data_IF_336809984931
#
_entry.id   IF_336809984931
#
_cell.length_a   1.000
_cell.length_b   1.000
_cell.length_c   1.000
_cell.angle_alpha   90.00
_cell.angle_beta   90.00
_cell.angle_gamma   90.00
#
_symmetry.space_group_name_H-M   'P 1'
#
loop_
_entity.id
_entity.type
_entity.pdbx_description
1 polymer ?
#
# COMPACT_ATOMS: atom_id res chain seq x y z
N UNK A 1 0.13 2.41 14.82
CA UNK A 1 -0.83 2.70 14.60
C UNK A 1 -1.45 1.10 15.16
N UNK A 2 -2.39 1.71 16.08
CA UNK A 2 -3.71 0.78 16.76
C UNK A 2 -4.51 0.35 15.72
N UNK A 3 -4.49 -0.86 15.76
CA UNK A 3 -5.53 -1.78 15.27
C UNK A 3 -6.87 -1.24 14.89
N UNK A 4 -7.88 -0.18 15.47
CA UNK A 4 -8.82 0.07 15.35
C UNK A 4 -8.81 1.47 14.06
N UNK A 5 -7.32 2.16 14.56
CA UNK A 5 -7.32 3.13 13.44
C UNK A 5 -7.11 2.76 12.08
N UNK A 6 -5.88 1.42 12.31
CA UNK A 6 -6.00 0.69 10.69
C UNK A 6 -7.07 0.38 10.19
N UNK A 7 -8.13 -0.32 11.09
CA UNK A 7 -8.78 -1.05 9.98
C UNK A 7 -9.84 0.23 9.51
N UNK A 8 -9.96 1.77 10.24
CA UNK A 8 -10.63 3.07 10.26
C UNK A 8 -10.16 3.18 8.59
N UNK A 9 -8.92 3.73 8.56
CA UNK A 9 -8.24 3.77 6.77
C UNK A 9 -8.51 3.10 6.12
N UNK A 10 -8.71 1.69 6.28
CA UNK A 10 -8.72 0.64 4.84
C UNK A 10 -10.14 0.60 4.30
N UNK A 11 -11.05 1.06 5.61
CA UNK A 11 -12.52 0.54 5.52
C UNK A 11 -13.08 2.01 4.98
N UNK A 12 -12.29 3.39 5.04
CA UNK A 12 -12.72 4.99 4.31
C UNK A 12 -12.33 4.90 3.22
N UNK A 13 -10.58 3.94 2.77
CA UNK A 13 -10.19 4.42 1.70
C UNK A 13 -10.06 2.87 0.51
N UNK A 14 -10.81 2.24 0.34
CA UNK A 14 -10.86 1.17 -0.27
C UNK A 14 -9.73 0.61 -1.73
N UNK A 15 -9.99 1.69 -2.47
CA UNK A 15 -9.77 1.63 -3.49
C UNK A 15 -7.66 1.98 -3.62
N UNK A 16 -7.38 2.38 -2.25
CA UNK A 16 -6.20 2.78 -2.52
C UNK A 16 -5.96 1.77 -1.31
N UNK A 17 -6.00 0.81 -0.55
CA UNK A 17 -5.77 -0.03 0.74
C UNK A 17 -6.27 -0.88 -0.19
N UNK A 18 -6.84 -1.20 -0.84
CA UNK A 18 -7.10 -2.77 -1.60
C UNK A 18 -6.40 -4.07 -1.13
N UNK A 19 -4.92 -3.64 -1.25
CA UNK A 19 -4.11 -4.62 -1.14
C UNK A 19 -3.63 -5.22 0.33
N UNK A 20 -4.54 -4.18 1.29
CA UNK A 20 -3.91 -3.79 2.33
C UNK A 20 -3.84 -5.38 3.19
N UNK A 21 -4.75 -6.62 2.95
CA UNK A 21 -5.26 -8.09 3.31
C UNK A 21 -4.80 -8.86 1.89
N UNK A 22 -4.04 -8.76 1.05
CA UNK A 22 -3.18 -9.50 -0.07
C UNK A 22 -2.36 -10.20 0.47
N UNK A 23 -2.45 -11.88 0.23
CA UNK A 23 -1.10 -12.85 1.16
C UNK A 23 0.14 -11.64 0.46
N UNK A 24 1.38 -12.17 1.38
CA UNK A 24 2.58 -11.74 1.50
C UNK A 24 2.92 -12.00 0.14
N UNK A 25 2.49 -12.88 -0.90
CA UNK A 25 3.21 -13.36 -2.06
C UNK A 25 2.96 -12.34 -3.42
N UNK A 26 2.09 -11.58 -3.17
CA UNK A 26 1.02 -10.54 -3.89
C UNK A 26 1.25 -9.29 -3.65
N UNK A 27 1.86 -8.71 -1.87
CA UNK A 27 2.50 -7.82 -1.40
C UNK A 27 4.08 -7.79 -1.34
N UNK A 28 4.28 -6.84 -1.86
CA UNK A 28 6.30 -7.52 -1.99
C UNK A 28 6.43 -6.97 -0.41
N UNK A 29 5.90 -6.49 0.85
CA UNK A 29 6.19 -6.64 1.95
C UNK A 29 5.39 -6.95 3.10
N UNK A 30 5.11 -6.68 4.39
CA UNK A 30 4.54 -6.85 5.43
C UNK A 30 3.80 -5.33 5.17
N UNK A 31 2.55 -5.21 5.57
CA UNK A 31 1.65 -3.99 5.86
C UNK A 31 1.73 -3.48 7.47
N UNK A 32 2.36 -2.38 8.03
CA UNK A 32 2.02 -1.73 9.06
C UNK A 32 2.31 -0.68 9.13
N UNK A 33 1.13 -0.12 9.50
CA UNK A 33 0.79 1.74 9.67
C UNK A 33 1.95 1.92 10.74
N UNK A 34 2.71 2.89 10.65
CA UNK A 34 3.48 3.89 11.84
C UNK A 34 2.84 4.07 13.20
N UNK A 35 3.16 4.97 13.98
CA UNK A 35 2.42 5.34 15.25
C UNK A 35 1.05 5.57 15.05
N UNK A 36 0.79 5.81 16.49
CA UNK A 36 -0.47 6.75 15.97
C UNK A 36 -0.89 8.15 15.56
N UNK A 37 0.41 8.84 16.18
CA UNK A 37 0.56 10.20 15.86
C UNK A 37 0.23 10.70 14.16
N UNK A 38 0.68 9.75 13.30
CA UNK A 38 0.58 9.93 12.39
C UNK A 38 -1.08 9.42 11.46
N UNK A 39 -1.64 9.07 12.10
CA UNK A 39 -2.68 8.69 11.49
C UNK A 39 -3.70 10.36 10.86
N UNK A 40 -3.65 11.16 11.64
CA UNK A 40 -4.66 12.06 10.90
C UNK A 40 -3.48 12.83 9.67
N UNK A 41 -2.02 12.64 9.54
CA UNK A 41 -1.29 12.74 8.44
C UNK A 41 -1.98 11.85 7.26
N UNK A 42 -1.88 10.44 7.40
CA UNK A 42 -2.02 9.63 6.64
C UNK A 42 -4.24 9.68 6.41
N UNK A 43 -4.70 9.94 7.13
CA UNK A 43 -6.20 9.78 6.86
C UNK A 43 -6.01 11.28 5.61
N UNK A 44 -5.64 12.59 6.15
CA UNK A 44 -5.81 13.84 4.57
C UNK A 44 -5.16 13.51 3.78
N UNK A 45 -3.89 12.34 3.69
CA UNK A 45 -3.16 12.19 2.40
C UNK A 45 -4.04 10.77 1.72
N UNK A 46 -4.47 10.18 2.55
CA UNK A 46 -5.51 8.91 1.96
C UNK A 46 -6.51 9.64 1.46
N UNK A 47 -7.45 10.58 2.00
CA UNK A 47 -8.71 11.56 1.51
C UNK A 47 -8.75 11.81 0.08
N UNK A 48 -7.41 12.61 -0.54
CA UNK A 48 -7.25 13.13 -1.41
C UNK A 48 -6.18 12.06 -2.44
N UNK A 49 -6.06 11.40 -2.12
CA UNK A 49 -5.44 10.03 -2.98
C UNK A 49 -7.28 9.01 -3.50
N UNK A 50 -8.07 8.93 -2.58
CA UNK A 50 -8.85 8.17 -3.26
C UNK A 50 -9.32 8.82 -4.04
N UNK A 51 -9.74 10.09 -4.34
CA UNK A 51 -10.67 10.49 -5.54
C UNK A 51 -9.94 10.15 -7.27
N UNK A 52 -8.67 10.49 -6.55
CA UNK A 52 -8.05 10.76 -8.07
C UNK A 52 -7.44 9.39 -8.73
N UNK A 53 -7.34 8.47 -7.62
CA UNK A 53 -7.60 6.92 -7.88
C UNK A 53 -8.92 6.49 -8.96
N UNK A 54 -9.99 7.07 -8.53
CA UNK A 54 -11.25 6.84 -8.75
C UNK A 54 -11.67 7.38 -10.27
N UNK A 55 -10.44 8.43 -10.47
CA UNK A 55 -10.54 9.36 -11.40
C UNK A 55 -10.17 8.70 -12.77
N UNK A 56 -8.67 7.60 -12.05
CA UNK A 56 -7.81 7.15 -13.12
C UNK A 56 -8.11 6.16 -13.04
N UNK A 57 -9.30 5.54 -12.80
CA UNK A 57 -10.34 4.25 -12.82
C UNK A 57 -10.94 4.27 -13.90
N UNK A 58 -11.80 5.67 -14.06
CA UNK A 58 -12.89 6.28 -14.69
C UNK A 58 -12.41 6.72 -16.07
N UNK A 59 -11.45 7.30 -16.19
CA UNK A 59 -10.24 8.24 -17.53
C UNK A 59 -10.22 6.57 -17.96
N UNK A 60 -9.33 5.63 -17.56
CA UNK A 60 -9.17 3.79 -18.08
C UNK A 60 -10.07 2.73 -18.16
N UNK A 61 -11.20 2.36 -18.28
CA UNK A 61 -12.20 1.92 -18.16
C UNK A 61 -11.34 0.20 -18.92
N UNK A 62 -10.81 0.71 -19.85
CA UNK A 62 -10.60 -0.72 -20.57
C UNK A 62 -9.30 -1.29 -19.80
N UNK A 63 -8.64 -0.47 -18.91
CA UNK A 63 -7.50 -1.40 -18.41
C UNK A 63 -7.49 -2.82 -18.35
N UNK A 64 -5.85 -3.90 -18.88
CA UNK A 64 -5.80 -5.12 -18.40
C UNK A 64 -5.09 -5.37 -16.95
N UNK A 65 -5.52 -6.59 -17.13
CA UNK A 65 -4.44 -7.44 -15.35
C UNK A 65 -3.21 -6.97 -15.88
N UNK A 66 -2.46 -6.40 -14.79
CA UNK A 66 -1.05 -6.16 -14.55
C UNK A 66 -0.39 -7.49 -14.91
N UNK A 67 -1.19 -8.36 -14.53
CA UNK A 67 0.15 -9.91 -14.08
C UNK A 67 -0.46 -10.61 -15.51
N UNK A 68 -1.42 -10.81 -16.77
CA UNK A 68 -1.71 -11.18 -17.59
C UNK A 68 -1.79 -10.69 -18.90
N UNK A 69 -2.44 -9.33 -18.93
CA UNK A 69 -3.04 -8.32 -19.28
C UNK A 69 -4.48 -8.56 -19.62
N UNK A 70 -5.38 -9.78 -19.70
CA UNK A 70 -6.40 -9.88 -19.49
C UNK A 70 -7.41 -8.45 -19.34
N UNK A 71 -8.64 -8.43 -20.02
CA UNK A 71 -9.69 -7.14 -19.28
C UNK A 71 -10.60 -8.02 -18.49
N UNK A 72 -11.04 -7.01 -17.68
CA UNK A 72 -11.70 -7.39 -15.80
C UNK A 72 -12.86 -8.66 -16.90
N UNK A 73 -13.03 -8.46 -17.87
CA UNK A 73 -14.07 -9.69 -18.52
C UNK A 73 -14.00 -10.73 -18.69
N UNK A 74 -12.89 -10.66 -19.41
CA UNK A 74 -12.13 -12.47 -19.29
C UNK A 74 -11.28 -12.69 -18.29
N UNK A 75 -11.29 -12.24 -16.84
CA UNK A 75 -11.25 -12.63 -15.50
C UNK A 75 -12.28 -13.41 -15.01
N UNK A 76 -13.70 -12.36 -15.20
CA UNK A 76 -14.57 -13.02 -14.26
C UNK A 76 -15.63 -13.51 -15.55
N UNK A 77 -15.39 -13.94 -17.15
CA UNK A 77 -16.18 -14.49 -17.91
C UNK A 77 -16.68 -16.20 -17.92
N UNK A 78 -15.91 -17.13 -16.79
CA UNK A 78 -16.43 -18.13 -17.02
C UNK A 78 -17.12 -18.25 -15.95
N UNK A 79 -18.66 -18.74 -16.20
CA UNK A 79 -19.53 -18.67 -14.86
C UNK A 79 -19.53 -20.03 -14.30
N UNK A 80 -19.02 -20.25 -12.90
CA UNK A 80 -18.97 -21.05 -12.26
C UNK A 80 -17.80 -22.11 -11.71
N UNK A 81 -16.72 -22.01 -11.78
CA UNK A 81 -15.87 -22.26 -11.05
C UNK A 81 -14.62 -21.53 -10.86
N UNK A 82 -14.00 -21.57 -9.67
CA UNK A 82 -13.18 -20.16 -8.97
C UNK A 82 -13.61 -18.69 -9.26
N UNK A 83 -14.30 -17.98 -8.34
CA UNK A 83 -14.15 -16.61 -8.67
C UNK A 83 -13.22 -15.81 -8.27
N UNK A 84 -12.92 -15.21 -9.62
CA UNK A 84 -11.65 -14.70 -9.18
C UNK A 84 -9.74 -15.11 -10.13
N UNK A 85 -10.36 -16.73 -10.37
CA UNK A 85 -8.86 -16.81 -11.14
C UNK A 85 -9.23 -16.83 -12.66
N UNK A 86 -8.18 -15.69 -13.08
CA UNK A 86 -7.98 -16.04 -14.61
C UNK A 86 -8.11 -17.67 -15.65
N UNK A 87 -8.81 -17.48 -16.60
CA UNK A 87 -8.90 -18.86 -16.67
C UNK A 87 -8.42 -18.69 -18.64
N UNK A 88 -7.82 -17.30 -18.73
CA UNK A 88 -7.57 -17.27 -20.19
C UNK A 88 -6.36 -18.26 -20.43
N UNK A 89 -6.53 -19.17 -21.85
CA UNK A 89 -5.21 -19.55 -22.29
C UNK A 89 -4.68 -18.80 -22.75
N UNK A 90 -3.21 -18.36 -22.76
CA UNK A 90 -2.57 -17.95 -23.46
C UNK A 90 -1.59 -18.20 -24.28
N UNK A 91 -2.08 -18.46 -25.44
CA UNK A 91 -1.10 -19.24 -26.73
C UNK A 91 0.29 -18.92 -27.08
N UNK A 92 1.01 -19.31 -26.49
CA UNK A 92 2.78 -18.56 -26.78
C UNK A 92 2.71 -18.08 -28.00
N UNK A 93 2.91 -17.09 -28.71
CA UNK A 93 2.87 -16.41 -30.12
C UNK A 93 4.11 -16.82 -30.59
N UNK A 94 4.84 -17.42 -29.85
CA UNK A 94 6.15 -17.86 -30.72
C UNK A 94 6.52 -19.19 -31.19
N UNK A 95 5.14 -19.86 -30.84
CA UNK A 95 4.86 -21.72 -30.91
C UNK A 95 4.61 -21.77 -32.75
N UNK A 96 5.32 -22.05 -32.90
CA UNK A 96 5.00 -22.99 -34.84
C UNK A 96 4.20 -24.18 -35.07
N UNK A 97 3.78 -24.77 -33.00
CA UNK A 97 2.76 -26.05 -33.23
C UNK A 97 1.23 -25.18 -33.57
N UNK A 98 0.55 -26.45 -34.55
CA UNK A 98 -0.92 -25.90 -34.71
C UNK A 98 -1.37 -26.39 -33.36
N UNK A 99 -2.60 -26.14 -32.83
CA UNK A 99 -3.24 -26.87 -31.38
C UNK A 99 -3.23 -28.14 -31.56
N UNK A 100 -3.24 -28.77 -30.17
CA UNK A 100 -2.62 -28.14 -28.69
C UNK A 100 -1.53 -27.86 -28.62
N UNK A 101 -1.11 -26.50 -29.10
CA UNK A 101 0.27 -26.00 -28.71
C UNK A 101 0.32 -25.54 -27.24
N UNK A 102 1.39 -24.92 -27.01
CA UNK A 102 1.61 -24.95 -25.36
C UNK A 102 0.53 -24.05 -24.70
N UNK A 103 -0.81 -24.17 -23.78
CA UNK A 103 -1.29 -23.26 -23.40
C UNK A 103 -1.18 -22.92 -21.85
N UNK A 104 -0.44 -22.01 -21.81
CA UNK A 104 -0.07 -21.58 -20.26
C UNK A 104 -1.49 -21.07 -19.77
N UNK A 105 -2.08 -21.72 -18.58
CA UNK A 105 -3.24 -21.07 -17.91
C UNK A 105 -2.66 -19.93 -17.23
N UNK A 106 -3.09 -18.98 -16.97
CA UNK A 106 -2.77 -17.91 -16.20
C UNK A 106 -3.11 -18.14 -14.91
N UNK A 107 -1.89 -18.02 -13.92
CA UNK A 107 -1.84 -18.35 -12.41
C UNK A 107 -2.36 -16.71 -11.60
N UNK A 108 -2.83 -16.07 -12.03
CA UNK A 108 -3.40 -15.09 -11.73
C UNK A 108 -4.15 -15.53 -10.77
N UNK A 109 -3.93 -14.98 -9.39
CA UNK A 109 -5.53 -15.53 -8.48
C UNK A 109 -6.41 -14.22 -7.95
N UNK A 110 -6.49 -13.43 -9.37
CA UNK A 110 -7.78 -12.34 -9.50
C UNK A 110 -7.53 -11.31 -10.52
N UNK A 111 -8.26 -10.59 -10.67
CA UNK A 111 -7.77 -9.37 -11.49
C UNK A 111 -7.07 -8.37 -10.81
N UNK A 112 -5.90 -8.21 -11.11
CA UNK A 112 -5.10 -7.51 -10.93
C UNK A 112 -5.25 -5.90 -11.23
N UNK A 113 -6.46 -5.36 -10.97
CA UNK A 113 -6.45 -4.22 -11.86
C UNK A 113 -5.07 -2.89 -11.78
N UNK A 114 -4.19 -2.58 -12.15
CA UNK A 114 -3.30 -1.23 -12.94
C UNK A 114 -3.36 -0.08 -12.32
N UNK A 115 -4.48 0.14 -11.37
CA UNK A 115 -5.14 1.55 -11.10
C UNK A 115 -3.87 1.66 -9.75
N UNK A 116 -3.88 2.94 -9.38
CA UNK A 116 -2.54 3.29 -8.32
C UNK A 116 -3.67 2.77 -6.77
N UNK A 117 -2.33 2.17 -5.89
CA UNK A 117 -2.46 1.65 -4.62
C UNK A 117 -1.74 1.91 -4.13
N UNK A 118 -1.84 1.56 -2.62
CA UNK A 118 -0.59 1.79 -1.79
C UNK A 118 -0.18 0.41 -1.20
N UNK A 119 1.21 0.31 -2.40
CA UNK A 119 2.05 -0.83 -2.03
C UNK A 119 2.60 -1.19 -0.16
N UNK A 120 2.80 -0.48 0.21
CA UNK A 120 3.43 -0.41 1.52
C UNK A 120 3.33 0.95 2.23
N UNK A 121 3.08 0.98 3.29
CA UNK A 121 3.37 2.50 4.20
C UNK A 121 3.68 1.87 5.38
N UNK A 122 4.98 2.80 5.70
CA UNK A 122 5.83 2.56 7.09
C UNK A 122 6.55 3.69 7.64
N UNK A 123 7.34 3.46 8.65
CA UNK A 123 8.34 4.26 9.01
C UNK A 123 9.65 3.76 8.68
N UNK A 124 10.33 4.93 8.43
CA UNK A 124 11.93 4.81 7.86
C UNK A 124 12.58 5.77 8.44
N UNK A 125 13.66 5.64 9.40
CA UNK A 125 14.64 6.85 9.48
C UNK A 125 13.56 8.20 10.19
N UNK A 126 12.68 7.86 10.95
CA UNK A 126 11.85 8.88 11.81
C UNK A 126 10.70 9.39 10.92
N UNK A 127 10.88 9.21 9.50
CA UNK A 127 10.08 9.36 8.48
C UNK A 127 8.73 8.71 7.93
N UNK A 128 7.72 9.16 7.09
CA UNK A 128 6.46 8.41 6.61
C UNK A 128 7.13 7.43 5.16
N UNK A 129 7.00 6.81 4.67
CA UNK A 129 7.00 5.97 3.68
C UNK A 129 6.05 5.48 3.05
N UNK A 130 5.23 6.16 1.92
CA UNK A 130 4.29 5.93 1.37
C UNK A 130 4.33 5.34 0.04
N UNK A 131 4.16 3.86 -0.31
CA UNK A 131 4.83 3.76 -1.91
C UNK A 131 3.78 3.50 -2.07
N UNK A 132 3.47 3.65 -3.27
CA UNK A 132 2.63 3.42 -4.45
C UNK A 132 2.80 1.96 -5.60
N UNK A 133 1.68 1.38 -6.01
CA UNK A 133 2.10 0.69 -6.92
C UNK A 133 2.31 1.11 -8.39
N UNK A 134 1.60 2.39 -8.84
CA UNK A 134 1.78 3.43 -9.44
C UNK A 134 1.33 4.59 -9.20
N UNK A 135 1.05 5.41 -10.29
CA UNK A 135 0.55 6.79 -9.84
C UNK A 135 1.14 8.26 -10.77
N UNK A 136 0.48 8.52 -10.74
CA UNK A 136 0.38 10.14 -11.54
C UNK A 136 1.63 11.01 -11.24
N UNK A 137 2.19 11.85 -11.66
CA UNK A 137 2.50 13.02 -10.56
C UNK A 137 2.31 13.87 -9.33
N UNK A 138 0.94 14.02 -9.88
CA UNK A 138 0.03 14.71 -8.62
C UNK A 138 -0.22 13.59 -7.37
N UNK A 139 -0.36 12.16 -7.91
CA UNK A 139 -0.18 11.97 -6.77
C UNK A 139 1.19 11.30 -6.12
N UNK A 140 2.11 11.09 -6.66
CA UNK A 140 3.38 11.34 -6.07
C UNK A 140 3.80 12.76 -5.01
N UNK A 141 3.37 13.54 -5.87
CA UNK A 141 3.47 14.93 -5.22
C UNK A 141 2.47 15.25 -3.98
N UNK A 142 1.75 14.66 -3.67
CA UNK A 142 1.11 14.26 -2.71
C UNK A 142 1.42 13.09 -1.44
N UNK A 143 2.31 12.03 -1.77
CA UNK A 143 2.92 11.39 -1.21
C UNK A 143 4.32 11.96 -0.54
N UNK A 144 4.64 12.65 -1.45
CA UNK A 144 6.20 13.36 -1.12
C UNK A 144 5.83 14.59 -0.33
N UNK A 145 4.58 15.24 -0.20
CA UNK A 145 4.16 16.26 0.66
C UNK A 145 3.77 15.62 2.21
N UNK A 146 3.39 14.56 2.25
CA UNK A 146 2.74 14.30 3.46
C UNK A 146 4.12 13.12 4.01
N UNK A 147 4.76 12.68 2.99
CA UNK A 147 6.69 12.20 3.85
C UNK A 147 7.37 13.43 4.26
N UNK A 148 7.62 14.79 3.76
CA UNK A 148 7.98 15.72 3.97
C UNK A 148 7.41 16.53 5.55
N UNK A 149 6.24 16.08 5.59
CA UNK A 149 5.36 16.48 6.48
C UNK A 149 5.53 16.08 8.02
N UNK A 150 6.00 14.76 7.79
CA UNK A 150 5.71 13.29 8.66
C UNK A 150 6.95 13.56 9.54
N UNK A 151 8.13 14.06 8.99
CA UNK A 151 9.41 14.24 9.27
C UNK A 151 9.48 15.60 10.78
N UNK A 152 8.25 16.03 10.46
CA UNK A 152 7.97 17.31 11.50
C UNK A 152 6.63 17.04 12.78
N UNK A 153 6.18 16.13 12.60
CA UNK A 153 4.45 15.27 12.98
C UNK A 153 5.06 13.86 14.26
N UNK A 154 5.12 14.38 14.83
CA UNK A 154 5.32 13.37 16.48
C UNK A 154 4.76 11.76 16.09
N UNK A 155 5.60 10.83 15.51
CA UNK A 155 4.71 9.38 15.07
C UNK A 155 3.78 8.70 16.34
N UNK A 156 4.25 9.44 17.53
CA UNK A 156 3.40 8.66 18.58
C UNK A 156 1.89 9.44 19.07
N UNK A 157 2.08 10.76 18.90
CA UNK A 157 0.91 11.86 19.70
C UNK A 157 0.25 13.31 18.17
N UNK A 158 1.03 12.95 17.03
CA UNK A 158 0.52 13.63 16.31
C UNK A 158 1.01 15.13 16.18
N UNK A 159 1.21 15.69 17.56
CA UNK A 159 2.11 16.98 18.04
C UNK A 159 3.17 17.43 16.95
N UNK A 160 3.33 18.73 16.98
CA UNK A 160 4.78 19.16 15.99
C UNK A 160 6.39 18.37 16.85
N UNK A 161 6.91 18.12 16.34
CA UNK A 161 8.20 16.98 16.60
C UNK A 161 9.30 17.12 15.80
N UNK A 162 10.43 16.42 15.93
CA UNK A 162 11.61 16.76 15.11
C UNK A 162 12.40 15.19 15.11
N UNK A 163 13.35 15.19 14.37
CA UNK A 163 14.30 13.90 14.29
C UNK A 163 14.94 13.78 15.21
N UNK A 164 14.73 12.93 16.05
CA UNK A 164 15.70 12.21 17.68
C UNK A 164 16.63 11.75 16.86
N UNK A 165 18.15 12.14 17.65
CA UNK A 165 19.02 10.65 17.63
C UNK A 165 19.39 9.79 18.95
N UNK A 166 20.02 8.71 18.64
CA UNK A 166 20.15 7.73 19.30
C UNK A 166 20.15 6.54 19.00
N UNK A 167 20.83 6.18 17.90
CA UNK A 167 20.92 4.66 17.47
C UNK A 167 19.65 4.52 16.77
N UNK A 168 18.51 4.35 17.34
CA UNK A 168 17.27 4.24 15.87
C UNK A 168 16.67 6.05 15.64
N UNK A 169 16.26 6.62 14.85
CA UNK A 169 15.88 7.51 14.46
C UNK A 169 14.79 7.59 14.09
N UNK A 170 13.53 8.59 15.05
CA UNK A 170 12.79 8.57 14.82
C UNK A 170 12.39 10.14 15.07
N UNK A 171 10.96 10.55 14.39
CA UNK A 171 10.24 11.94 14.87
C UNK A 171 9.12 11.93 15.87
N UNK A 172 9.96 12.63 17.31
CA UNK A 172 8.95 12.88 18.36
C UNK A 172 9.26 14.44 18.97
N UNK A 173 8.05 14.88 19.21
CA UNK A 173 7.91 15.86 20.14
C UNK A 173 8.47 15.73 21.72
N UNK A 174 9.12 16.25 22.69
CA UNK A 174 9.97 16.46 23.50
C UNK A 174 8.88 15.19 24.51
N UNK A 175 8.23 15.61 24.73
CA UNK A 175 7.28 14.67 25.99
C UNK A 175 7.30 13.43 25.53
N UNK A 176 7.20 13.02 24.37
CA UNK A 176 7.05 12.03 23.76
C UNK A 176 8.48 10.88 23.42
N UNK A 177 9.45 11.80 23.54
CA UNK A 177 10.74 11.79 23.78
C UNK A 177 11.43 11.45 24.95
N UNK A 178 11.30 12.09 26.06
CA UNK A 178 11.59 12.01 27.35
C UNK A 178 10.65 10.70 27.71
N UNK A 179 9.29 10.04 27.16
CA UNK A 179 8.75 8.66 27.65
C UNK A 179 9.69 7.75 26.93
N UNK A 180 10.24 7.74 26.24
CA UNK A 180 10.65 7.07 25.25
C UNK A 180 12.15 6.19 25.59
N UNK A 181 13.04 7.85 26.21
CA UNK A 181 13.81 7.55 26.66
C UNK A 181 14.22 6.78 28.38
N UNK A 182 13.07 7.47 28.59
CA UNK A 182 12.41 6.51 30.48
C UNK A 182 12.49 4.94 30.34
N UNK A 183 11.41 4.72 29.32
CA UNK A 183 11.21 3.32 28.71
C UNK A 183 12.46 2.13 28.38
N UNK A 184 13.60 2.69 27.53
CA UNK A 184 14.20 2.49 27.14
C UNK A 184 15.50 1.86 28.16
N UNK A 185 15.86 3.05 29.20
CA UNK A 185 16.74 2.92 30.40
C UNK A 185 16.07 1.76 30.72
N UNK A 186 15.15 1.61 31.56
CA UNK A 186 14.54 0.78 32.41
C UNK A 186 14.88 -0.71 31.46
N UNK A 187 14.46 -0.77 30.32
CA UNK A 187 14.99 -2.17 29.66
C UNK A 187 16.82 -2.70 29.81
N UNK A 188 17.43 -1.45 29.90
CA UNK A 188 18.76 -2.44 29.97
C UNK A 188 19.14 -2.07 31.66
N UNK A 189 18.14 -2.07 32.14
CA UNK A 189 18.96 -2.27 34.12
C UNK A 189 17.86 -3.79 33.99
N UNK A 190 17.02 -4.35 33.68
CA UNK A 190 16.63 -5.36 33.87
C UNK A 190 17.35 -6.46 33.15
N UNK A 191 18.49 -6.40 32.56
CA UNK A 191 19.05 -7.43 31.59
C UNK A 191 20.71 -7.40 32.55
#
# INVERSE_FOLDING_TARGET
>A
MKEELDKKLVKAFPLLYGDRNAPMQSTAMCWGFPGDGWFDLIWDLSSKLEPLIQKFIDDNPNMSCGWCGCTKERHYGWKGRNPGKCLVIHVDPESEEEPPGNYFACFCDGYNSPHPRASQVKEKFGGLRFYMTCGTDEIYDLTDKAEALSLKTCEECGKPGEARDGGWIHTHCDDCHENWDKIRSKRWEEE
#
